data_IF_990495947870
#
_entry.id   IF_990495947870
#
_cell.length_a   1.000
_cell.length_b   1.000
_cell.length_c   1.000
_cell.angle_alpha   90.00
_cell.angle_beta   90.00
_cell.angle_gamma   90.00
#
_symmetry.space_group_name_H-M   'P 1'
#
loop_
_entity.id
_entity.type
_entity.pdbx_description
1 polymer ?
#
# COMPACT_ATOMS: atom_id res chain seq x y z
N UNK A 1 22.80 -31.07 27.12
CA UNK A 1 22.15 -29.42 27.10
C UNK A 1 22.95 -29.00 25.83
N UNK A 2 22.27 -28.75 24.47
CA UNK A 2 21.37 -27.96 23.84
C UNK A 2 22.08 -26.27 23.93
N UNK A 3 21.34 -26.16 22.62
CA UNK A 3 22.15 -25.09 22.31
C UNK A 3 21.95 -25.42 20.31
N UNK A 4 21.52 -25.88 19.55
CA UNK A 4 21.20 -25.67 18.62
C UNK A 4 20.01 -24.63 18.14
N UNK A 5 20.74 -23.73 17.49
CA UNK A 5 20.53 -22.21 16.85
C UNK A 5 20.08 -22.70 15.70
N UNK A 6 18.86 -23.06 14.98
CA UNK A 6 18.20 -23.23 13.87
C UNK A 6 18.01 -21.85 12.81
N UNK A 7 19.31 -21.26 12.43
CA UNK A 7 19.32 -20.24 11.60
C UNK A 7 18.08 -20.11 10.44
N UNK A 8 16.94 -20.16 10.62
CA UNK A 8 15.62 -19.55 9.82
C UNK A 8 15.81 -19.14 8.36
N UNK A 9 16.18 -20.09 7.44
CA UNK A 9 16.65 -19.56 5.81
C UNK A 9 15.90 -18.55 5.56
N UNK A 10 16.02 -17.18 5.87
CA UNK A 10 15.27 -15.89 5.81
C UNK A 10 15.11 -15.57 3.90
N UNK A 11 14.43 -16.53 3.12
CA UNK A 11 13.86 -16.34 1.88
C UNK A 11 13.58 -14.72 1.15
N UNK A 12 14.24 -13.92 0.58
CA UNK A 12 13.98 -12.76 0.61
C UNK A 12 12.89 -13.04 -1.00
N UNK A 13 11.73 -12.38 -0.99
CA UNK A 13 10.93 -12.87 -2.19
C UNK A 13 10.47 -11.26 -2.49
N UNK A 14 11.75 -11.13 -3.61
CA UNK A 14 11.46 -9.79 -4.39
C UNK A 14 10.44 -9.94 -4.72
N UNK A 15 9.29 -8.99 -4.30
CA UNK A 15 8.07 -8.11 -5.44
C UNK A 15 7.39 -7.04 -5.17
N UNK A 16 6.98 -6.83 -6.03
CA UNK A 16 5.95 -5.04 -6.15
C UNK A 16 4.93 -5.55 -7.24
N UNK A 17 4.22 -3.99 -7.41
CA UNK A 17 2.74 -3.70 -7.45
C UNK A 17 2.33 -4.69 -9.02
N UNK A 18 1.61 -5.20 -8.96
CA UNK A 18 1.28 -5.61 -10.39
C UNK A 18 1.16 -4.79 -11.48
N UNK A 19 1.35 -5.09 -13.26
CA UNK A 19 0.93 -4.00 -14.45
C UNK A 19 -0.97 -3.98 -14.01
N UNK A 20 -1.67 -3.12 -13.93
CA UNK A 20 -2.87 -3.00 -14.09
C UNK A 20 -3.46 -2.56 -15.31
N UNK A 21 -3.99 -3.00 -16.12
CA UNK A 21 -4.78 -2.77 -17.39
C UNK A 21 -5.17 -1.99 -17.18
N UNK A 22 -5.87 -1.00 -16.53
CA UNK A 22 -6.98 -0.14 -16.44
C UNK A 22 -6.03 1.17 -16.43
N UNK A 23 -4.20 1.37 -16.11
CA UNK A 23 -4.04 2.34 -16.59
C UNK A 23 -2.49 1.68 -17.01
N UNK A 24 -2.56 1.95 -18.53
CA UNK A 24 -1.59 0.81 -19.65
C UNK A 24 -0.31 2.39 -19.81
N UNK A 25 -0.85 3.40 -19.79
CA UNK A 25 0.19 5.05 -19.59
C UNK A 25 1.22 4.94 -19.21
N UNK A 26 2.47 5.49 -19.69
CA UNK A 26 3.76 5.64 -18.93
C UNK A 26 3.08 6.35 -17.62
N UNK A 27 2.75 7.32 -17.40
CA UNK A 27 2.06 8.23 -16.57
C UNK A 27 1.54 7.16 -15.46
N UNK A 28 1.49 7.20 -14.80
CA UNK A 28 1.10 6.66 -13.63
C UNK A 28 0.41 6.70 -12.28
N UNK A 29 0.66 8.28 -12.32
CA UNK A 29 -0.53 9.08 -11.00
C UNK A 29 -1.41 8.60 -10.35
N UNK A 30 -2.45 8.42 -11.95
CA UNK A 30 -4.16 7.81 -11.36
C UNK A 30 -3.86 6.16 -11.03
N UNK A 31 -3.15 5.38 -11.11
CA UNK A 31 -2.78 4.07 -10.87
C UNK A 31 -2.55 4.05 -9.15
N UNK A 32 -1.20 4.99 -8.91
CA UNK A 32 -0.90 5.50 -7.72
C UNK A 32 -1.66 5.84 -7.08
N UNK A 33 -2.69 6.73 -7.13
CA UNK A 33 -3.93 7.14 -6.53
C UNK A 33 -5.44 6.58 -6.40
N UNK A 34 -5.10 5.63 -7.35
CA UNK A 34 -6.11 4.84 -7.46
C UNK A 34 -6.08 3.25 -6.23
N UNK A 35 -4.56 2.78 -6.06
CA UNK A 35 -4.26 2.27 -5.38
C UNK A 35 -4.21 2.69 -3.44
N UNK A 36 -4.20 4.04 -3.15
CA UNK A 36 -4.24 4.58 -2.31
C UNK A 36 -6.10 4.43 -1.78
N UNK A 37 -6.73 5.09 -2.54
CA UNK A 37 -8.23 5.08 -2.28
C UNK A 37 -8.35 3.49 -1.95
N UNK A 38 -8.19 2.65 -2.41
CA UNK A 38 -8.80 1.20 -2.38
C UNK A 38 -7.70 0.29 -1.53
N UNK A 39 -6.66 0.99 -0.96
CA UNK A 39 -6.29 0.48 0.69
C UNK A 39 -7.39 1.55 1.60
N UNK A 40 -7.19 2.42 1.87
CA UNK A 40 -8.35 3.39 2.72
C UNK A 40 -9.54 2.88 3.01
N UNK A 41 -10.33 2.86 1.75
CA UNK A 41 -11.70 1.73 1.57
C UNK A 41 -11.68 0.75 2.29
N UNK A 42 -10.75 -0.14 1.90
CA UNK A 42 -10.47 -1.27 2.80
C UNK A 42 -10.32 -1.24 4.23
N UNK A 43 -9.32 -0.62 4.60
CA UNK A 43 -9.24 -0.47 5.83
C UNK A 43 -10.51 0.52 7.02
N UNK A 44 -11.24 1.41 6.06
CA UNK A 44 -12.42 1.58 6.65
C UNK A 44 -13.38 0.97 6.93
N UNK A 45 -13.78 -0.40 5.95
CA UNK A 45 -14.78 -1.36 6.05
C UNK A 45 -13.96 -2.41 6.72
N UNK A 46 -13.03 -2.44 6.71
CA UNK A 46 -12.89 -4.05 7.27
C UNK A 46 -11.67 -3.82 9.18
N UNK A 47 -11.33 -2.67 9.27
CA UNK A 47 -9.93 -2.23 9.85
C UNK A 47 -8.61 -2.02 8.76
N UNK A 48 -7.72 -2.05 9.57
CA UNK A 48 -6.46 -1.36 8.83
C UNK A 48 -5.24 -2.24 9.29
N UNK A 49 -5.88 -3.51 10.24
CA UNK A 49 -4.58 -4.98 10.20
C UNK A 49 -5.05 -6.15 9.36
N UNK A 50 -6.04 -5.95 8.53
CA UNK A 50 -6.81 -6.87 8.03
C UNK A 50 -6.05 -7.30 6.80
N UNK A 51 -5.41 -8.62 7.26
CA UNK A 51 -4.49 -8.82 5.74
C UNK A 51 -5.12 -8.82 4.07
N UNK A 52 -6.89 -8.87 4.23
CA UNK A 52 -6.82 -8.50 3.01
C UNK A 52 -6.39 -6.77 2.18
N UNK A 53 -6.35 -6.00 3.11
CA UNK A 53 -6.01 -4.59 3.00
C UNK A 53 -4.46 -4.65 2.61
N UNK A 54 -3.34 -5.67 2.84
CA UNK A 54 -1.88 -5.41 2.90
C UNK A 54 -1.47 -5.44 1.73
N UNK A 55 -2.35 -6.47 0.80
CA UNK A 55 -1.82 -6.23 -0.57
C UNK A 55 -2.34 -4.80 -1.13
N UNK A 56 -3.36 -4.04 -0.89
CA UNK A 56 -3.15 -2.35 -1.66
C UNK A 56 -2.07 -2.32 -0.45
N UNK A 57 -1.50 -1.96 0.61
CA UNK A 57 -1.19 -1.16 1.63
C UNK A 57 0.28 -1.21 0.22
N UNK A 58 0.80 -2.44 0.23
CA UNK A 58 1.86 -2.85 -0.67
C UNK A 58 2.18 -2.07 -2.05
N UNK A 59 0.66 -2.02 -2.94
CA UNK A 59 1.17 -1.98 -3.97
C UNK A 59 1.07 -0.14 -3.95
N UNK A 60 0.00 0.73 -2.96
CA UNK A 60 0.33 2.15 -3.26
C UNK A 60 1.93 2.71 -2.80
N UNK A 61 2.30 2.21 -1.67
CA UNK A 61 3.84 1.95 -1.26
C UNK A 61 4.65 1.87 -2.77
N UNK A 62 4.36 0.92 -3.50
CA UNK A 62 5.40 0.59 -4.49
C UNK A 62 5.15 1.51 -5.20
N UNK A 63 4.16 1.98 -6.00
CA UNK A 63 3.73 3.39 -6.87
C UNK A 63 3.98 4.61 -6.08
N UNK A 64 3.55 5.00 -5.31
CA UNK A 64 3.52 6.38 -5.00
C UNK A 64 4.82 6.52 -4.11
N UNK A 65 5.15 7.99 -4.75
CA UNK A 65 6.19 9.08 -3.76
C UNK A 65 5.46 9.06 -2.51
N UNK A 66 6.90 8.92 -1.21
CA UNK A 66 6.53 8.69 -0.52
C UNK A 66 5.99 10.32 0.16
N UNK A 67 6.27 11.47 -0.27
CA UNK A 67 5.80 12.90 -0.06
C UNK A 67 4.48 12.91 -0.53
N UNK A 68 4.03 12.01 -1.14
CA UNK A 68 2.34 12.12 -1.89
C UNK A 68 1.77 11.76 -1.21
N UNK A 69 1.99 10.57 -0.70
CA UNK A 69 1.69 9.28 0.72
C UNK A 69 0.77 10.79 1.88
N UNK A 70 2.71 10.91 2.79
CA UNK A 70 2.70 11.79 3.68
C UNK A 70 1.68 13.22 3.20
N UNK A 71 1.63 13.81 2.06
CA UNK A 71 0.73 14.62 2.33
C UNK A 71 -0.60 14.22 2.04
N UNK A 72 -0.79 13.23 1.40
CA UNK A 72 -2.39 12.84 1.47
C UNK A 72 -3.15 12.12 2.98
N UNK A 73 -2.14 11.73 3.75
CA UNK A 73 -2.47 11.42 5.14
C UNK A 73 -2.80 12.79 6.15
N UNK A 74 -1.43 13.40 6.08
CA UNK A 74 -2.25 14.91 6.63
C UNK A 74 -3.79 15.28 6.31
N UNK A 75 -3.56 15.75 5.18
CA UNK A 75 -4.82 16.12 4.42
C UNK A 75 -6.50 15.15 5.26
N UNK A 76 -5.79 14.26 5.17
CA UNK A 76 -7.22 13.01 5.88
C UNK A 76 -7.45 13.75 7.22
N UNK A 77 -6.19 13.65 8.20
CA UNK A 77 -6.16 14.07 9.61
C UNK A 77 -6.51 15.53 9.42
N UNK A 78 -6.83 16.23 8.70
CA UNK A 78 -7.45 17.87 9.06
C UNK A 78 -8.75 17.42 8.79
N UNK A 79 -9.22 16.31 8.03
CA UNK A 79 -10.34 16.45 7.39
C UNK A 79 -10.52 17.62 5.65
N UNK A 80 -9.69 17.46 5.20
CA UNK A 80 -9.43 18.03 4.04
C UNK A 80 -9.07 17.60 3.04
N UNK A 81 -9.04 16.05 2.77
CA UNK A 81 -8.75 15.12 1.69
C UNK A 81 -10.14 15.40 0.58
N UNK A 82 -9.28 15.56 -0.53
CA UNK A 82 -10.28 15.91 -1.53
C UNK A 82 -10.59 14.45 -2.30
N UNK A 83 -10.69 13.31 -2.06
CA UNK A 83 -10.63 11.80 -2.52
C UNK A 83 -12.28 11.62 -1.90
N UNK A 84 -13.08 10.42 -2.23
CA UNK A 84 -13.65 10.04 -1.57
C UNK A 84 -13.82 9.57 -0.50
N UNK A 85 -15.04 9.81 0.72
CA UNK A 85 -15.02 9.70 2.01
C UNK A 85 -14.55 7.82 2.41
#
# INVERSE_FOLDING_TARGET
>A
HEGSSTMSEVTIELKTAPRDRRFPTQNQTKHCWARYLEFHACAKAKGQDDPECDKFKRWYISLCPIEWVEKWDTLKEEGRFPGPE
#
